data_IF_144827548701
#
_entry.id   IF_144827548701
#
_cell.length_a   1.000
_cell.length_b   1.000
_cell.length_c   1.000
_cell.angle_alpha   90.00
_cell.angle_beta   90.00
_cell.angle_gamma   90.00
#
_symmetry.space_group_name_H-M   'P 1'
#
loop_
_entity.id
_entity.type
_entity.pdbx_description
1 polymer ?
#
# COMPACT_ATOMS: atom_id res chain seq x y z
N UNK A 1 3.75 1.67 22.56
CA UNK A 1 2.08 2.18 23.35
C UNK A 1 2.28 3.52 23.17
N UNK A 2 3.15 4.43 23.79
CA UNK A 2 2.95 6.04 23.71
C UNK A 2 2.91 6.88 21.92
N UNK A 3 3.71 6.07 21.44
CA UNK A 3 3.26 6.85 19.88
C UNK A 3 2.15 6.60 19.35
N UNK A 4 1.52 5.37 19.81
CA UNK A 4 0.04 5.04 18.74
C UNK A 4 -0.78 6.02 19.50
N UNK A 5 -0.61 5.99 20.95
CA UNK A 5 -1.22 7.19 21.79
C UNK A 5 -1.09 8.48 21.52
N UNK A 6 -0.01 8.63 21.04
CA UNK A 6 0.67 10.29 20.63
C UNK A 6 0.00 10.30 18.94
N UNK A 7 0.08 9.48 18.17
CA UNK A 7 -0.55 9.06 16.69
C UNK A 7 -2.07 9.30 16.98
N UNK A 8 -2.69 8.29 17.39
CA UNK A 8 -3.93 9.06 18.06
C UNK A 8 -4.57 10.24 17.97
N UNK A 9 -3.82 10.78 19.11
CA UNK A 9 -4.40 12.26 19.54
C UNK A 9 -4.10 13.35 18.45
N UNK A 10 -2.68 13.23 17.43
CA UNK A 10 -2.57 14.16 16.64
C UNK A 10 -3.43 13.58 15.06
N UNK A 11 -4.07 12.34 15.27
CA UNK A 11 -5.28 12.17 14.36
C UNK A 11 -6.49 12.50 14.60
N UNK A 12 -7.01 13.11 15.86
CA UNK A 12 -7.61 13.71 16.24
C UNK A 12 -8.16 14.89 15.98
N UNK A 13 -6.87 15.60 15.88
CA UNK A 13 -7.12 17.18 14.92
C UNK A 13 -6.31 17.15 13.77
N UNK A 14 -6.78 16.16 13.02
CA UNK A 14 -5.76 16.15 11.27
C UNK A 14 -7.01 16.27 10.53
N UNK A 15 -6.76 18.05 10.53
CA UNK A 15 -7.86 18.40 8.66
C UNK A 15 -7.72 17.43 7.98
N UNK A 16 -9.13 17.41 7.07
CA UNK A 16 -9.11 16.51 5.96
C UNK A 16 -7.49 16.48 4.82
N UNK A 17 -7.02 18.02 4.66
CA UNK A 17 -5.79 17.97 4.37
C UNK A 17 -4.28 17.10 4.23
N UNK A 18 -4.62 16.89 5.97
CA UNK A 18 -3.37 15.85 6.68
C UNK A 18 -4.12 14.43 6.29
N UNK A 19 -5.42 14.06 6.76
CA UNK A 19 -5.87 12.82 6.33
C UNK A 19 -5.57 12.14 5.23
N UNK A 20 -5.84 13.01 3.61
CA UNK A 20 -5.08 12.35 2.75
C UNK A 20 -4.02 12.49 2.37
N UNK A 21 -2.89 12.94 3.02
CA UNK A 21 -0.94 12.49 3.34
C UNK A 21 -0.84 11.55 3.52
N UNK A 22 -1.73 11.30 4.89
CA UNK A 22 -1.98 9.88 5.68
C UNK A 22 -2.30 8.89 5.44
N UNK A 23 -2.79 8.65 3.71
CA UNK A 23 -3.87 7.86 3.12
C UNK A 23 -2.62 7.58 2.27
N UNK A 24 -1.31 7.75 1.81
CA UNK A 24 -0.63 7.52 1.07
C UNK A 24 0.70 7.32 1.48
N UNK A 25 0.95 7.73 2.91
CA UNK A 25 1.99 7.33 3.46
C UNK A 25 2.44 6.11 3.28
N UNK A 26 4.35 5.86 3.39
CA UNK A 26 4.53 4.40 3.43
C UNK A 26 4.67 3.53 4.29
N UNK A 27 3.81 3.56 5.47
CA UNK A 27 3.70 2.84 6.52
C UNK A 27 3.52 0.99 6.66
N UNK A 28 2.89 1.00 5.93
CA UNK A 28 2.91 -0.52 5.30
C UNK A 28 4.17 -0.76 5.03
N UNK A 29 4.26 -0.84 3.44
CA UNK A 29 5.58 -1.56 2.77
C UNK A 29 6.95 -1.04 4.28
N UNK A 30 6.75 0.04 4.62
CA UNK A 30 8.18 0.49 5.55
C UNK A 30 8.57 -0.21 6.76
N UNK A 31 7.00 -1.18 7.39
CA UNK A 31 7.38 -1.69 8.22
C UNK A 31 7.51 -3.13 7.84
N UNK A 32 7.08 -3.81 6.76
CA UNK A 32 7.50 -4.91 6.21
C UNK A 32 9.11 -4.59 5.67
N UNK A 33 9.58 -4.01 4.80
CA UNK A 33 10.73 -3.96 4.72
C UNK A 33 11.95 -3.36 5.52
N UNK A 34 11.50 -2.49 6.97
CA UNK A 34 12.25 -2.91 7.82
C UNK A 34 12.13 -4.17 8.84
N UNK A 35 11.71 -4.96 9.09
CA UNK A 35 11.71 -5.98 9.31
C UNK A 35 12.55 -6.78 8.31
N UNK A 36 12.23 -7.37 7.83
CA UNK A 36 13.50 -7.77 6.84
C UNK A 36 14.74 -7.38 6.84
N UNK A 37 14.92 -6.30 6.78
CA UNK A 37 16.32 -5.60 6.66
C UNK A 37 17.02 -5.86 8.11
N UNK A 38 15.94 -6.06 9.16
CA UNK A 38 16.61 -6.50 10.57
C UNK A 38 16.48 -7.73 10.53
N UNK A 39 15.99 -8.88 9.75
CA UNK A 39 16.17 -9.81 9.82
C UNK A 39 16.89 -11.11 8.95
N UNK A 40 16.87 -10.05 7.74
CA UNK A 40 17.93 -10.78 5.95
C UNK A 40 19.28 -9.85 6.28
N UNK A 41 19.08 -8.61 6.82
CA UNK A 41 20.32 -7.72 6.50
C UNK A 41 20.13 -7.00 4.98
N UNK A 42 20.86 -5.97 5.15
CA UNK A 42 20.86 -4.54 4.38
C UNK A 42 20.72 -5.08 2.76
N UNK A 43 21.45 -6.06 2.39
CA UNK A 43 21.57 -6.33 1.08
C UNK A 43 20.11 -7.58 -0.03
N UNK A 44 19.81 -7.97 1.33
CA UNK A 44 18.79 -8.26 0.99
C UNK A 44 17.36 -7.75 1.35
N UNK A 45 17.06 -6.85 2.03
CA UNK A 45 16.24 -5.65 2.07
C UNK A 45 16.58 -4.54 1.11
N UNK A 46 17.53 -4.26 0.61
CA UNK A 46 17.84 -3.58 -0.65
C UNK A 46 17.36 -4.14 -2.00
N UNK A 47 17.13 -5.15 -2.23
CA UNK A 47 16.61 -6.28 -3.05
C UNK A 47 15.26 -6.34 -3.14
N UNK A 48 14.83 -6.49 -1.78
CA UNK A 48 13.57 -6.94 -1.75
C UNK A 48 12.91 -5.03 -1.88
N UNK A 49 13.56 -3.99 -1.34
CA UNK A 49 12.96 -2.84 -2.01
C UNK A 49 12.61 -2.28 -3.63
N UNK A 50 13.91 -2.84 -4.09
CA UNK A 50 13.70 -2.56 -5.48
C UNK A 50 12.11 -3.57 -6.17
N UNK A 51 12.26 -4.57 -5.58
CA UNK A 51 11.30 -5.71 -6.16
C UNK A 51 9.71 -5.62 -5.45
N UNK A 52 9.88 -4.71 -4.65
CA UNK A 52 8.21 -3.67 -3.66
C UNK A 52 7.58 -3.12 -4.73
N UNK A 53 8.53 -2.13 -5.51
CA UNK A 53 8.43 -1.16 -6.55
C UNK A 53 7.25 -2.10 -7.40
N UNK A 54 7.95 -3.11 -8.20
CA UNK A 54 7.03 -3.86 -8.81
C UNK A 54 5.53 -4.84 -8.22
N UNK A 55 5.92 -4.95 -6.84
CA UNK A 55 4.52 -5.57 -6.02
C UNK A 55 3.90 -4.56 -6.25
N UNK A 56 4.08 -2.24 -6.08
CA UNK A 56 2.97 -1.83 -6.06
C UNK A 56 2.34 -1.75 -7.27
N UNK A 57 3.12 -2.12 -8.25
CA UNK A 57 2.23 -2.53 -9.64
C UNK A 57 1.05 -3.94 -9.56
N UNK A 58 0.99 -4.67 -8.86
CA UNK A 58 0.21 -6.03 -8.32
C UNK A 58 -0.37 -5.39 -7.34
N UNK A 59 -0.09 -4.49 -6.85
CA UNK A 59 -1.34 -3.72 -5.26
C UNK A 59 -2.56 -3.24 -6.44
N UNK A 60 -1.91 -2.26 -7.26
CA UNK A 60 -3.21 -1.23 -7.86
C UNK A 60 -3.73 -2.23 -8.88
N UNK A 61 -3.45 -3.03 -9.16
CA UNK A 61 -4.14 -4.53 -9.99
C UNK A 61 -5.04 -5.04 -9.15
N UNK A 62 -4.49 -5.38 -8.31
CA UNK A 62 -5.67 -6.18 -6.77
C UNK A 62 -6.62 -4.96 -6.24
N UNK A 63 -6.38 -4.13 -6.70
CA UNK A 63 -7.41 -3.13 -5.39
C UNK A 63 -8.44 -2.79 -6.97
N UNK A 64 -8.23 -2.69 -8.36
CA UNK A 64 -8.85 -2.92 -9.35
C UNK A 64 -9.89 -3.95 -9.29
N UNK A 65 -9.57 -5.53 -9.28
CA UNK A 65 -9.97 -6.32 -9.44
C UNK A 65 -11.00 -6.32 -8.35
N UNK A 66 -10.55 -5.95 -7.27
CA UNK A 66 -11.56 -5.53 -6.09
C UNK A 66 -12.88 -4.94 -6.07
N UNK A 67 -12.82 -4.02 -6.53
CA UNK A 67 -13.64 -3.11 -7.22
C UNK A 67 -14.37 -3.21 -7.91
N UNK A 68 -14.31 -4.67 -8.78
CA UNK A 68 -14.99 -4.99 -10.19
C UNK A 68 -15.51 -6.24 -9.32
N UNK A 69 -15.11 -6.48 -8.04
CA UNK A 69 -16.04 -7.59 -7.93
C UNK A 69 -16.57 -7.52 -6.62
N UNK A 70 -16.99 -6.34 -6.14
CA UNK A 70 -17.30 -5.52 -5.05
C UNK A 70 -18.85 -5.51 -5.49
N UNK A 71 -19.81 -6.64 -5.05
CA UNK A 71 -21.05 -5.94 -5.55
C UNK A 71 -22.14 -5.86 -4.37
N UNK A 72 -22.01 -6.72 -3.17
CA UNK A 72 -22.71 -6.65 -2.03
C UNK A 72 -22.08 -6.79 -0.68
N UNK A 73 -23.13 -6.45 0.29
CA UNK A 73 -22.43 -7.01 1.66
C UNK A 73 -22.42 -8.13 2.07
N UNK A 74 -22.81 -9.13 1.31
CA UNK A 74 -23.02 -10.49 1.78
C UNK A 74 -21.05 -10.82 1.96
N UNK A 75 -21.24 -12.31 3.22
CA UNK A 75 -19.90 -12.77 3.67
C UNK A 75 -19.22 -13.19 2.42
N UNK A 76 -20.04 -13.76 1.53
CA UNK A 76 -19.74 -14.49 0.11
C UNK A 76 -18.81 -13.59 -0.42
N UNK A 77 -19.75 -12.67 -1.04
CA UNK A 77 -19.06 -11.24 -1.87
C UNK A 77 -17.63 -10.98 -1.44
N UNK A 78 -17.62 -10.74 -0.38
CA UNK A 78 -16.64 -9.80 0.75
C UNK A 78 -15.74 -11.13 0.41
N UNK A 79 -15.86 -12.71 0.86
CA UNK A 79 -14.68 -13.19 0.60
C UNK A 79 -14.33 -13.56 -0.52
N UNK A 80 -15.58 -13.62 -1.86
CA UNK A 80 -15.15 -14.14 -3.01
C UNK A 80 -13.72 -12.77 -3.43
N UNK A 81 -14.49 -11.49 -3.44
CA UNK A 81 -13.44 -10.15 -3.76
C UNK A 81 -12.16 -10.31 -3.45
N UNK A 82 -12.34 -10.59 -1.97
CA UNK A 82 -11.00 -10.92 -1.06
C UNK A 82 -9.64 -11.95 -2.07
N UNK A 83 -10.60 -13.14 -1.94
CA UNK A 83 -9.70 -14.24 -2.45
C UNK A 83 -8.96 -14.23 -4.27
N UNK A 84 -10.03 -13.88 -4.70
CA UNK A 84 -9.81 -13.23 -6.20
C UNK A 84 -8.58 -11.99 -6.28
N UNK A 85 -8.98 -10.97 -5.64
CA UNK A 85 -7.96 -9.80 -5.68
C UNK A 85 -6.59 -10.24 -5.16
N UNK A 86 -6.59 -10.93 -4.35
CA UNK A 86 -5.07 -11.82 -3.85
C UNK A 86 -4.36 -12.79 -4.67
N UNK A 87 -5.64 -13.63 -5.30
CA UNK A 87 -4.92 -14.38 -6.29
C UNK A 87 -4.43 -13.71 -7.40
N UNK A 88 -5.07 -12.32 -7.50
CA UNK A 88 -4.78 -11.72 -8.98
C UNK A 88 -3.54 -11.13 -8.93
N UNK A 89 -3.09 -10.19 -7.47
CA UNK A 89 -2.14 -10.02 -6.59
C UNK A 89 -0.83 -10.79 -6.92
N UNK A 90 -1.32 -11.95 -6.38
CA UNK A 90 0.00 -13.08 -6.55
C UNK A 90 0.07 -13.62 -8.20
N UNK A 91 -0.27 -13.33 -9.11
CA UNK A 91 -0.57 -13.78 -10.33
C UNK A 91 0.14 -12.78 -11.11
N UNK A 92 0.45 -11.19 -10.80
CA UNK A 92 0.62 -10.24 -11.71
C UNK A 92 2.21 -10.45 -10.55
N UNK A 93 2.31 -10.61 -9.71
CA UNK A 93 3.88 -10.58 -9.04
C UNK A 93 4.75 -11.79 -9.41
N UNK A 94 3.96 -13.33 -9.47
CA UNK A 94 4.11 -14.30 -10.46
C UNK A 94 5.04 -14.20 -11.55
N UNK A 95 3.79 -13.25 -12.53
CA UNK A 95 4.55 -12.62 -13.87
C UNK A 95 5.74 -11.75 -13.82
N UNK A 96 5.77 -10.86 -12.61
CA UNK A 96 6.82 -9.86 -12.89
C UNK A 96 8.10 -10.29 -11.91
N UNK A 97 7.78 -11.88 -11.40
CA UNK A 97 8.97 -12.32 -11.08
C UNK A 97 9.81 -12.90 -12.06
N UNK A 98 9.55 -12.91 -13.51
CA UNK A 98 10.10 -13.41 -14.47
C UNK A 98 10.77 -12.82 -15.14
N UNK A 99 10.97 -11.25 -15.10
CA UNK A 99 11.63 -9.84 -15.37
C UNK A 99 12.57 -9.97 -14.46
N UNK A 100 13.80 -9.12 -14.99
CA UNK A 100 15.24 -8.39 -14.24
C UNK A 100 14.71 -7.00 -14.07
N UNK A 101 14.09 -6.89 -12.89
CA UNK A 101 13.72 -5.43 -12.35
C UNK A 101 14.87 -4.40 -12.34
N UNK A 102 15.16 -4.08 -12.97
CA UNK A 102 15.90 -2.40 -12.66
C UNK A 102 14.90 -1.47 -12.10
N UNK A 103 15.68 -0.33 -11.02
CA UNK A 103 15.24 0.67 -10.36
C UNK A 103 14.17 1.19 -11.11
N UNK A 104 15.13 1.44 -12.77
CA UNK A 104 14.04 2.47 -13.50
C UNK A 104 13.23 1.47 -14.42
N UNK A 105 13.41 0.32 -14.58
CA UNK A 105 11.88 -0.49 -15.06
C UNK A 105 10.92 -0.90 -14.39
N UNK A 106 11.45 -1.23 -13.05
CA UNK A 106 10.51 -1.22 -11.41
C UNK A 106 9.20 0.09 -11.91
N UNK A 107 9.88 1.32 -11.64
CA UNK A 107 9.55 2.99 -11.85
C UNK A 107 8.41 2.80 -12.51
N UNK A 108 8.74 2.58 -13.84
CA UNK A 108 8.18 3.14 -15.43
C UNK A 108 6.75 1.91 -15.19
N UNK A 109 7.06 1.03 -15.00
CA UNK A 109 6.60 -0.29 -15.04
C UNK A 109 5.25 0.12 -13.96
N UNK A 110 5.71 0.61 -12.59
CA UNK A 110 4.33 0.86 -11.71
C UNK A 110 3.78 2.41 -11.93
N UNK A 111 4.17 2.82 -12.03
CA UNK A 111 3.89 4.68 -12.70
C UNK A 111 3.14 4.25 -14.16
N UNK A 112 3.29 3.34 -14.87
CA UNK A 112 2.59 2.84 -16.05
C UNK A 112 1.63 2.13 -15.78
N UNK A 113 1.42 1.41 -14.55
CA UNK A 113 0.11 0.70 -14.15
C UNK A 113 -0.91 1.33 -13.39
N UNK A 114 -0.40 2.45 -12.73
CA UNK A 114 -1.29 3.30 -11.56
C UNK A 114 -1.57 4.16 -12.47
N UNK A 115 -1.11 4.71 -13.84
CA UNK A 115 -1.83 5.31 -14.60
C UNK A 115 -2.94 4.74 -15.46
N UNK A 116 -2.55 3.69 -15.79
CA UNK A 116 -3.35 2.98 -17.04
C UNK A 116 -4.94 2.10 -16.24
N UNK A 117 -4.71 1.98 -14.45
CA UNK A 117 -5.78 1.66 -13.80
C UNK A 117 -6.43 2.93 -13.49
N UNK A 118 -5.91 4.11 -13.07
CA UNK A 118 -6.18 5.71 -12.74
C UNK A 118 -7.56 5.85 -14.06
N UNK A 119 -6.74 5.54 -15.47
CA UNK A 119 -7.45 6.34 -16.64
C UNK A 119 -8.92 5.01 -16.41
N UNK A 120 -8.52 3.58 -16.49
CA UNK A 120 -9.73 2.38 -16.46
C UNK A 120 -10.49 3.03 -15.51
N UNK A 121 -10.48 3.40 -14.34
CA UNK A 121 -11.47 4.07 -13.69
C UNK A 121 -12.24 5.35 -13.68
N UNK A 122 -11.19 6.00 -14.57
CA UNK A 122 -12.43 7.30 -14.93
C UNK A 122 -13.76 7.93 -15.12
N UNK A 123 -14.20 6.81 -15.58
CA UNK A 123 -15.83 6.99 -15.71
C UNK A 123 -16.72 6.53 -14.75
N UNK A 124 -16.15 6.02 -13.37
CA UNK A 124 -17.16 5.37 -12.41
C UNK A 124 -17.78 6.46 -11.66
N UNK A 125 -19.14 6.12 -11.61
CA UNK A 125 -20.14 7.12 -10.89
C UNK A 125 -19.52 7.99 -9.60
N UNK A 126 -19.91 9.04 -9.16
CA UNK A 126 -19.09 9.59 -8.10
C UNK A 126 -20.43 9.06 -6.94
N UNK A 127 -20.01 8.07 -6.28
CA UNK A 127 -20.57 7.87 -5.22
C UNK A 127 -20.08 8.61 -4.05
N UNK A 128 -21.14 9.56 -3.11
CA UNK A 128 -20.60 10.12 -2.14
C UNK A 128 -19.47 9.05 -0.98
N UNK A 129 -18.25 9.80 -0.97
CA UNK A 129 -17.59 9.54 0.53
C UNK A 129 -18.98 9.15 1.74
N UNK A 130 -19.04 8.38 2.17
CA UNK A 130 -19.18 8.84 3.75
C UNK A 130 -18.47 9.76 4.61
N UNK A 131 -18.94 10.36 4.96
CA UNK A 131 -18.11 10.93 6.18
C UNK A 131 -17.41 10.40 6.96
N UNK A 132 -16.37 9.80 6.91
CA UNK A 132 -15.38 9.18 8.05
C UNK A 132 -16.29 7.45 8.29
N UNK A 133 -16.16 6.52 7.91
CA UNK A 133 -17.01 5.46 8.32
C UNK A 133 -16.30 5.08 9.51
N UNK A 134 -16.97 5.28 10.36
CA UNK A 134 -17.03 5.42 11.93
C UNK A 134 -16.72 3.29 12.26
N UNK A 135 -15.59 3.77 12.28
CA UNK A 135 -14.80 2.12 12.57
C UNK A 135 -15.60 1.80 14.24
N UNK A 136 -15.89 0.89 14.43
CA UNK A 136 -15.81 -0.08 15.89
C UNK A 136 -14.97 -0.48 16.41
N UNK A 137 -14.46 -0.64 17.54
CA UNK A 137 -13.31 -0.82 18.08
C UNK A 137 -12.55 -2.81 17.70
N UNK A 138 -13.83 -3.53 17.44
CA UNK A 138 -13.74 -4.94 16.97
C UNK A 138 -13.06 -4.54 15.75
N UNK A 139 -13.83 -3.85 14.54
CA UNK A 139 -13.21 -4.03 13.44
C UNK A 139 -11.59 -2.99 13.87
N UNK A 140 -11.40 -2.37 14.13
CA UNK A 140 -9.79 -1.92 14.57
C UNK A 140 -9.55 -3.35 14.63
N UNK A 141 -9.43 -3.91 15.90
CA UNK A 141 -8.47 -4.88 16.27
C UNK A 141 -8.74 -5.95 15.00
N UNK A 142 -9.73 -6.33 14.58
CA UNK A 142 -9.62 -7.41 13.00
C UNK A 142 -8.50 -6.45 12.76
N UNK A 143 -9.00 -5.02 11.83
CA UNK A 143 -7.79 -4.17 10.69
C UNK A 143 -6.80 -4.67 11.58
N UNK A 144 -5.85 -4.37 12.71
CA UNK A 144 -4.49 -4.67 13.14
C UNK A 144 -4.25 -6.36 13.26
N UNK A 145 -5.04 -6.53 13.69
CA UNK A 145 -4.68 -8.25 13.75
C UNK A 145 -4.54 -8.70 12.21
N UNK A 146 -5.22 -8.46 11.03
CA UNK A 146 -5.16 -8.75 9.74
C UNK A 146 -3.50 -8.22 9.48
N UNK A 147 -3.56 -7.32 9.67
CA UNK A 147 -2.14 -6.18 9.38
C UNK A 147 -0.99 -6.95 9.75
N UNK A 148 -1.30 -7.24 10.81
CA UNK A 148 0.31 -7.99 11.33
C UNK A 148 0.74 -8.99 11.16
N UNK A 149 -0.83 -10.43 11.28
CA UNK A 149 -0.67 -11.72 10.20
C UNK A 149 0.19 -11.46 9.00
N UNK A 150 -0.39 -10.57 8.14
CA UNK A 150 -0.05 -10.01 6.60
C UNK A 150 1.85 -9.89 6.76
N UNK A 151 2.20 -8.82 7.58
CA UNK A 151 3.23 -8.67 8.07
C UNK A 151 4.18 -9.83 7.98
N UNK A 152 3.97 -10.52 9.58
CA UNK A 152 4.35 -11.53 9.96
C UNK A 152 4.54 -12.68 8.52
N UNK A 153 3.38 -12.95 8.20
CA UNK A 153 3.43 -14.00 6.87
C UNK A 153 4.34 -13.60 6.07
N UNK A 154 4.83 -12.36 5.75
CA UNK A 154 5.36 -11.90 4.19
C UNK A 154 7.04 -12.21 4.99
N UNK A 155 7.54 -11.60 6.40
CA UNK A 155 9.08 -11.78 6.79
C UNK A 155 9.23 -12.85 7.38
N UNK A 156 8.06 -13.12 8.41
CA UNK A 156 8.21 -15.17 8.59
C UNK A 156 8.74 -15.81 7.17
N UNK A 157 8.26 -15.97 6.11
CA UNK A 157 8.45 -16.29 4.76
C UNK A 157 9.69 -15.97 3.84
N UNK A 158 10.78 -14.92 4.32
CA UNK A 158 11.55 -14.13 3.17
C UNK A 158 12.45 -14.98 3.03
N UNK A 159 13.15 -15.59 4.31
CA UNK A 159 14.24 -16.37 4.21
C UNK A 159 14.21 -17.34 3.24
N UNK A 160 13.06 -18.07 3.05
CA UNK A 160 12.59 -19.23 2.33
C UNK A 160 11.99 -19.08 0.91
N UNK A 161 11.48 -17.98 0.57
CA UNK A 161 11.16 -17.23 -0.51
C UNK A 161 12.34 -16.35 -1.98
N UNK A 162 13.18 -16.06 -0.53
CA UNK A 162 14.01 -15.43 -1.22
C UNK A 162 13.82 -13.49 -1.27
N UNK A 163 14.96 -12.60 -1.94
CA UNK A 163 14.43 -11.35 -1.58
C UNK A 163 13.81 -10.47 -2.65
N UNK A 164 13.70 -11.29 -4.03
CA UNK A 164 12.59 -10.74 -4.88
C UNK A 164 11.42 -11.30 -4.70
N UNK A 165 10.84 -11.91 -3.97
CA UNK A 165 9.39 -12.65 -3.80
C UNK A 165 9.17 -11.70 -1.96
N UNK A 166 9.96 -11.87 -1.45
CA UNK A 166 9.71 -10.76 -0.48
C UNK A 166 9.51 -9.69 -0.71
N UNK A 167 10.19 -8.98 -1.87
CA UNK A 167 10.22 -7.52 -2.20
C UNK A 167 8.33 -7.67 -2.54
N UNK A 168 8.57 -8.12 -3.64
CA UNK A 168 6.92 -8.80 -4.50
C UNK A 168 5.84 -8.63 -3.27
N UNK A 169 5.45 -9.70 -2.62
CA UNK A 169 5.25 -9.17 -1.70
C UNK A 169 4.96 -7.76 -0.66
N UNK A 170 6.01 -7.44 -0.21
CA UNK A 170 5.91 -6.47 0.56
C UNK A 170 5.42 -5.02 -0.10
N UNK A 171 5.28 -5.04 -1.68
CA UNK A 171 4.57 -4.29 -2.33
C UNK A 171 2.48 -4.51 -1.94
N UNK A 172 2.26 -5.89 -1.25
CA UNK A 172 0.92 -5.56 -0.63
C UNK A 172 0.59 -4.53 0.13
N UNK A 173 -0.96 -4.39 -0.01
CA UNK A 173 -1.92 -3.44 0.61
C UNK A 173 -1.68 -3.64 2.18
N UNK A 174 -0.91 -3.82 2.96
CA UNK A 174 -1.20 -4.25 4.11
C UNK A 174 -1.74 -3.45 5.27
N UNK A 175 -1.98 -2.21 4.59
CA UNK A 175 -3.46 -1.34 5.35
C UNK A 175 -4.11 -1.34 4.47
N UNK A 176 -4.48 -1.22 3.71
CA UNK A 176 -5.57 -0.92 2.86
C UNK A 176 -6.44 -2.17 2.73
N UNK A 177 -5.89 -3.32 2.46
CA UNK A 177 -6.87 -4.26 2.35
C UNK A 177 -7.69 -5.01 3.57
N UNK A 178 -6.67 -4.94 4.61
CA UNK A 178 -7.67 -4.77 5.60
C UNK A 178 -8.96 -3.67 5.82
N UNK A 179 -8.88 -2.45 5.59
CA UNK A 179 -9.52 -1.35 5.38
C UNK A 179 -10.42 -1.57 4.52
N UNK A 180 -10.32 -2.66 3.33
CA UNK A 180 -11.50 -2.83 2.06
C UNK A 180 -12.40 -3.67 2.46
N UNK A 181 -11.60 -5.10 3.07
CA UNK A 181 -12.85 -5.44 3.41
C UNK A 181 -13.47 -5.11 4.77
N UNK A 182 -13.17 -4.73 5.75
CA UNK A 182 -14.18 -3.99 6.44
C UNK A 182 -14.82 -2.74 6.13
N UNK A 183 -14.50 -2.17 5.57
CA UNK A 183 -15.67 -1.26 4.44
C UNK A 183 -16.06 -1.94 3.56
N UNK A 184 -16.11 -2.81 2.98
CA UNK A 184 -17.05 -3.17 2.12
C UNK A 184 -18.20 -4.33 3.05
N UNK A 185 -17.45 -4.82 4.28
CA UNK A 185 -18.76 -5.86 4.79
C UNK A 185 -19.91 -5.01 5.74
N UNK A 186 -19.41 -3.48 6.47
CA UNK A 186 -20.04 -2.80 6.97
C UNK A 186 -20.59 -1.81 6.19
N UNK A 187 -20.65 -0.85 5.03
CA UNK A 187 -20.74 0.19 4.30
C UNK A 187 -20.98 -0.61 2.91
N UNK A 188 -20.58 -1.57 2.21
CA UNK A 188 -20.90 -1.92 1.12
C UNK A 188 -20.06 -1.41 0.09
N UNK A 189 -20.57 -1.56 -1.46
CA UNK A 189 -19.36 -1.27 -2.74
C UNK A 189 -19.39 -0.29 -2.59
N UNK A 190 -20.14 1.34 -2.54
CA UNK A 190 -19.93 2.29 -2.19
C UNK A 190 -18.98 2.86 -1.79
N UNK A 191 -18.43 3.15 -1.01
CA UNK A 191 -17.18 3.73 0.13
C UNK A 191 -16.32 2.72 -0.60
N UNK A 192 -16.29 1.61 -0.82
CA UNK A 192 -15.14 0.59 -1.07
C UNK A 192 -14.74 1.28 -2.39
N UNK A 193 -15.88 1.62 -3.35
CA UNK A 193 -15.07 2.18 -4.78
C UNK A 193 -14.81 3.42 -4.95
N UNK A 194 -15.32 4.30 -3.65
CA UNK A 194 -14.80 5.67 -3.64
C UNK A 194 -13.19 5.56 -2.38
N UNK A 195 -12.56 4.68 -1.84
CA UNK A 195 -11.70 4.37 -1.53
C UNK A 195 -10.78 4.07 -2.74
N UNK A 196 -11.07 3.11 -3.38
CA UNK A 196 -10.14 3.03 -4.46
C UNK A 196 -9.41 3.64 -5.51
N UNK A 197 -11.00 4.80 -5.46
CA UNK A 197 -10.37 5.88 -7.09
C UNK A 197 -9.46 6.56 -6.46
N UNK A 198 -9.47 6.87 -4.99
CA UNK A 198 -8.24 7.43 -4.63
C UNK A 198 -6.63 6.68 -4.60
N UNK A 199 -6.59 5.70 -4.38
CA UNK A 199 -5.79 5.25 -3.72
C UNK A 199 -4.63 5.03 -4.39
N UNK A 200 -4.60 4.83 -6.30
CA UNK A 200 -3.23 4.59 -6.75
C UNK A 200 -2.60 5.86 -6.71
N UNK A 201 -3.24 7.21 -6.49
CA UNK A 201 -2.11 8.57 -5.94
C UNK A 201 -1.72 8.60 -4.95
N UNK A 202 -2.03 7.57 -4.20
CA UNK A 202 -1.04 7.33 -2.80
C UNK A 202 0.17 6.51 -3.21
N UNK A 203 0.03 5.24 -4.31
CA UNK A 203 0.84 4.41 -4.10
C UNK A 203 2.32 4.87 -5.19
N UNK A 204 2.12 6.42 -5.28
CA UNK A 204 3.11 6.99 -6.01
C UNK A 204 4.30 7.27 -5.09
N UNK A 205 3.68 7.70 -3.43
CA UNK A 205 4.89 8.17 -2.39
C UNK A 205 5.00 6.37 -1.92
N UNK A 206 4.22 5.98 -1.82
CA UNK A 206 5.13 3.69 -2.02
C UNK A 206 6.30 3.94 -2.81
N UNK A 207 6.22 4.36 -3.59
CA UNK A 207 7.31 3.89 -5.13
C UNK A 207 8.26 4.87 -4.65
N UNK A 208 8.05 6.28 -4.29
CA UNK A 208 9.46 6.85 -3.95
C UNK A 208 9.63 6.76 -2.79
N UNK A 209 9.40 5.72 -1.56
CA UNK A 209 9.95 4.87 -0.06
C UNK A 209 10.74 4.04 -0.88
N UNK A 210 10.05 3.41 -1.69
CA UNK A 210 10.64 1.99 -1.67
C UNK A 210 11.60 2.04 -2.76
N UNK A 211 11.79 3.06 -4.03
CA UNK A 211 12.91 3.60 -4.55
C UNK A 211 14.34 3.67 -3.78
N UNK A 212 13.90 4.84 -2.87
CA UNK A 212 14.84 5.82 -1.70
C UNK A 212 15.27 4.48 -0.97
N UNK A 213 14.47 3.75 -0.45
CA UNK A 213 14.81 2.75 0.55
C UNK A 213 16.32 1.60 -0.54
N UNK A 214 15.15 1.03 -1.76
CA UNK A 214 16.41 0.24 -2.41
C UNK A 214 18.09 1.01 -2.72
N UNK A 215 18.04 2.30 -2.88
CA UNK A 215 19.10 2.58 -2.52
C UNK A 215 19.84 2.99 -1.65
N UNK A 216 19.76 3.16 -0.49
CA UNK A 216 19.74 3.74 0.73
C UNK A 216 20.19 2.56 2.02
N UNK A 217 19.96 1.60 1.75
CA UNK A 217 19.88 0.42 2.94
C UNK A 217 21.37 -0.06 2.48
N UNK A 218 21.96 -0.39 1.68
CA UNK A 218 22.76 -0.67 1.69
C UNK A 218 24.09 0.12 1.99
N UNK A 219 23.97 1.40 1.34
CA UNK A 219 24.91 3.16 1.72
C UNK A 219 24.57 3.45 3.17
N UNK A 220 23.77 3.45 4.05
CA UNK A 220 23.07 4.46 5.10
C UNK A 220 23.02 2.90 6.51
N UNK A 221 22.56 1.80 5.78
CA UNK A 221 22.02 1.43 7.00
C UNK A 221 19.95 1.52 7.02
N UNK A 222 19.21 0.11 7.30
CA UNK A 222 18.43 -0.03 7.53
C UNK A 222 17.64 1.07 8.23
N UNK A 223 18.15 2.04 9.32
CA UNK A 223 17.57 3.08 10.29
C UNK A 223 17.51 4.08 9.44
N UNK A 224 18.73 4.49 8.66
CA UNK A 224 18.95 5.72 8.35
C UNK A 224 18.07 5.83 6.46
N UNK A 225 18.32 4.73 6.24
CA UNK A 225 17.90 4.35 4.79
C UNK A 225 16.08 4.59 4.93
N UNK A 226 15.42 4.23 6.14
CA UNK A 226 14.07 4.46 6.29
C UNK A 226 13.53 5.73 6.52
N UNK A 227 14.49 6.07 7.61
CA UNK A 227 14.25 7.66 7.34
C UNK A 227 14.27 8.49 6.25
N UNK A 228 15.68 8.11 5.31
CA UNK A 228 15.44 8.90 4.17
C UNK A 228 14.45 8.46 3.08
N UNK A 229 13.85 7.30 3.10
CA UNK A 229 12.65 7.66 2.19
C UNK A 229 11.00 7.71 2.96
N UNK A 230 11.08 7.98 3.98
CA UNK A 230 10.13 8.49 4.26
C UNK A 230 10.34 10.06 4.10
N UNK A 231 11.69 10.52 4.31
CA UNK A 231 11.43 12.25 3.69
C UNK A 231 11.30 12.15 2.30
N UNK A 232 11.83 11.69 1.84
CA UNK A 232 11.82 11.44 0.54
C UNK A 232 10.27 11.41 -0.10
N UNK A 233 9.33 10.57 0.46
CA UNK A 233 7.67 10.50 0.33
C UNK A 233 6.96 11.68 0.58
N UNK A 234 7.78 12.01 1.84
CA UNK A 234 7.31 13.21 2.66
C UNK A 234 6.93 14.53 1.67
N UNK A 235 8.41 14.94 0.73
CA UNK A 235 8.81 16.01 0.36
C UNK A 235 7.41 15.62 -1.09
N UNK A 236 8.39 14.17 -1.40
CA UNK A 236 6.68 14.50 -2.68
C UNK A 236 5.34 14.46 -2.56
N UNK A 237 4.83 13.99 -1.31
CA UNK A 237 3.42 14.41 -0.91
C UNK A 237 3.06 15.98 -0.83
N UNK A 238 3.98 16.51 0.24
CA UNK A 238 4.17 18.47 -0.90
C UNK A 238 4.17 18.60 -1.07
N UNK A 239 4.98 18.23 -2.74
CA UNK A 239 5.10 18.37 -3.57
C UNK A 239 3.80 18.54 -4.37
N UNK A 240 3.31 17.06 -4.26
CA UNK A 240 2.28 16.58 -4.91
C UNK A 240 0.91 18.18 -4.67
N UNK A 241 0.88 18.32 -3.41
CA UNK A 241 -0.22 19.15 -3.23
C UNK A 241 0.13 20.71 -3.15
N UNK A 242 1.31 20.95 -3.30
CA UNK A 242 1.20 22.52 -3.63
C UNK A 242 1.06 22.46 -4.86
N UNK A 243 1.45 21.72 -6.21
CA UNK A 243 0.54 21.73 -7.63
C UNK A 243 -0.53 21.45 -7.30
N UNK A 244 -1.42 20.68 -6.76
CA UNK A 244 -2.73 20.68 -6.91
C UNK A 244 -2.96 21.90 -6.53
N UNK A 245 -2.50 22.19 -5.52
CA UNK A 245 -3.19 23.40 -4.70
C UNK A 245 -3.28 24.94 -5.70
N UNK A 246 -1.78 24.87 -6.61
CA UNK A 246 -1.77 25.86 -7.80
C UNK A 246 -2.70 25.87 -8.83
N UNK A 247 -3.37 24.64 -9.30
CA UNK A 247 -3.93 24.42 -10.33
C UNK A 247 -5.74 24.69 -10.07
N UNK A 248 -6.17 25.36 -9.06
CA UNK A 248 -7.52 25.38 -8.75
C UNK A 248 -7.43 27.03 -8.38
#
# INVERSE_FOLDING_TARGET
MVIVIGLSIIAERVSPKIAGLLAGYPHGIAIVLYFIGIEQGMEFASRAALYAIGGLSANVVLCYAYNRLCKNRSFLNVALAALVSVAVFLLVSAILQQFSLSQVSASLLTLGMIGLITWLMRHAIDSQIPRKPRLGSIAILARAGLAASIVLIITGLANVIGPDWAGLLAGFPVVTFPLLLIIHRDHGPAPVNAMIRIYPVGLVALLVYALTTSLTFPLIGIGWGTLAGFCAATVYLIGLKAVASALR
#
